data_IF_667797205579
#
_entry.id   IF_667797205579
#
_cell.length_a   1.000
_cell.length_b   1.000
_cell.length_c   1.000
_cell.angle_alpha   90.00
_cell.angle_beta   90.00
_cell.angle_gamma   90.00
#
_symmetry.space_group_name_H-M   'P 1'
#
loop_
_entity.id
_entity.type
_entity.pdbx_description
1 polymer ?
#
# COMPACT_ATOMS: atom_id res chain seq x y z
N UNK A 1 19.99 16.54 3.49
CA UNK A 1 19.59 15.29 2.40
C UNK A 1 20.37 13.66 2.65
N UNK A 2 19.61 12.93 2.10
CA UNK A 2 19.58 11.78 2.15
C UNK A 2 19.32 10.82 0.71
N UNK A 3 20.33 10.86 0.06
CA UNK A 3 20.48 10.80 -1.25
C UNK A 3 19.94 9.24 -1.71
N UNK A 4 20.53 8.20 -0.67
CA UNK A 4 20.37 6.93 -0.92
C UNK A 4 18.48 6.69 -0.84
N UNK A 5 18.01 7.37 0.23
CA UNK A 5 16.80 7.37 -0.03
C UNK A 5 15.95 7.87 -0.47
N UNK A 6 16.26 9.21 -1.58
CA UNK A 6 15.76 9.89 -2.46
C UNK A 6 15.46 8.56 -3.60
N UNK A 7 16.82 8.32 -3.54
CA UNK A 7 16.37 6.90 -4.45
C UNK A 7 15.81 5.69 -4.27
N UNK A 8 15.89 5.16 -3.40
CA UNK A 8 14.72 4.36 -2.87
C UNK A 8 13.29 4.56 -2.39
N UNK A 9 12.81 6.08 -2.44
CA UNK A 9 11.50 6.41 -2.59
C UNK A 9 11.28 6.76 -3.72
N UNK A 10 11.89 7.10 -4.77
CA UNK A 10 11.63 7.07 -6.48
C UNK A 10 11.28 6.07 -7.00
N UNK A 11 12.19 4.80 -6.78
CA UNK A 11 12.15 3.07 -6.85
C UNK A 11 10.41 3.07 -6.63
N UNK A 12 10.12 2.98 -5.34
CA UNK A 12 8.84 3.07 -4.83
C UNK A 12 7.90 4.07 -5.52
N UNK A 13 8.03 5.27 -5.71
CA UNK A 13 6.80 5.76 -6.67
C UNK A 13 6.67 5.49 -7.93
N UNK A 14 7.53 5.18 -8.49
CA UNK A 14 7.48 4.97 -10.29
C UNK A 14 6.82 3.63 -10.13
N UNK A 15 7.34 2.72 -9.41
CA UNK A 15 6.70 0.84 -9.16
C UNK A 15 5.13 1.48 -8.50
N UNK A 16 5.06 1.87 -7.73
CA UNK A 16 3.46 2.10 -7.51
C UNK A 16 2.27 3.03 -8.56
N UNK A 17 3.43 3.87 -8.78
CA UNK A 17 2.39 4.69 -10.14
C UNK A 17 2.20 3.82 -11.15
N UNK A 18 3.12 3.20 -11.97
CA UNK A 18 3.49 2.43 -12.67
C UNK A 18 1.70 1.24 -12.70
N UNK A 19 2.35 0.48 -11.65
CA UNK A 19 1.49 -1.03 -11.23
C UNK A 19 -0.23 0.07 -11.16
N UNK A 20 -0.30 1.19 -10.26
CA UNK A 20 -1.66 1.64 -10.29
C UNK A 20 -2.23 2.13 -11.66
N UNK A 21 -1.61 2.80 -12.36
CA UNK A 21 -1.61 2.64 -14.11
C UNK A 21 -2.34 1.40 -14.46
N UNK A 22 -1.54 0.40 -14.63
CA UNK A 22 -1.52 -1.00 -15.09
C UNK A 22 -3.10 -1.68 -14.75
N UNK A 23 -4.06 -1.05 -13.81
CA UNK A 23 -4.79 -1.97 -13.28
C UNK A 23 -6.05 -1.02 -13.30
N UNK A 24 -5.85 0.09 -14.00
CA UNK A 24 -7.07 1.21 -13.62
C UNK A 24 -8.09 0.12 -14.96
N UNK A 25 -9.07 0.29 -14.18
CA UNK A 25 -10.10 -0.12 -14.85
C UNK A 25 -11.52 -0.02 -14.07
N UNK A 26 -12.71 0.87 -14.46
CA UNK A 26 -14.06 1.58 -14.19
C UNK A 26 -14.77 0.48 -13.86
N UNK A 27 -14.84 -1.11 -14.64
CA UNK A 27 -15.12 -2.32 -14.56
C UNK A 27 -15.66 -2.72 -13.07
N UNK A 28 -14.11 -3.20 -12.99
CA UNK A 28 -14.27 -3.93 -11.61
C UNK A 28 -13.65 -3.40 -10.66
N UNK A 29 -14.40 -3.35 -9.07
CA UNK A 29 -14.55 -3.17 -8.42
C UNK A 29 -12.85 -3.15 -7.50
N UNK A 30 -12.73 -4.47 -7.92
CA UNK A 30 -11.41 -4.74 -7.07
C UNK A 30 -10.22 -3.95 -7.34
N UNK A 31 -9.52 -3.84 -8.91
CA UNK A 31 -9.44 -3.10 -9.44
C UNK A 31 -9.05 -1.66 -9.34
N UNK A 32 -10.52 -0.90 -9.30
CA UNK A 32 -10.43 0.23 -8.57
C UNK A 32 -10.20 0.24 -7.64
N UNK A 33 -10.13 -0.47 -6.54
CA UNK A 33 -10.05 -0.18 -5.28
C UNK A 33 -8.41 -0.12 -4.90
N UNK A 34 -7.55 -1.06 -5.26
CA UNK A 34 -6.32 -1.17 -6.11
C UNK A 34 -5.28 0.02 -6.49
N UNK A 35 -6.21 0.68 -7.61
CA UNK A 35 -5.65 1.69 -8.05
C UNK A 35 -5.36 3.08 -6.74
N UNK A 36 -6.65 2.91 -6.53
CA UNK A 36 -6.71 4.25 -5.85
C UNK A 36 -5.32 3.84 -4.62
N UNK A 37 -5.48 2.70 -4.27
CA UNK A 37 -4.72 1.94 -2.83
C UNK A 37 -2.69 2.30 -3.77
N UNK A 38 -2.74 1.56 -4.56
CA UNK A 38 -1.58 2.19 -5.38
C UNK A 38 -0.93 3.29 -5.27
N UNK A 39 -1.75 3.89 -5.97
CA UNK A 39 -1.62 5.47 -6.30
C UNK A 39 -1.57 6.34 -5.17
N UNK A 40 -2.11 5.82 -3.86
CA UNK A 40 -1.53 7.65 -3.00
C UNK A 40 -0.21 6.62 -2.15
N UNK A 41 0.23 5.59 -2.58
CA UNK A 41 1.59 4.84 -2.21
C UNK A 41 2.18 5.69 -3.23
N UNK A 42 2.13 5.54 -4.49
CA UNK A 42 3.09 6.42 -5.54
C UNK A 42 3.23 7.61 -4.99
N UNK A 43 2.23 8.38 -5.27
CA UNK A 43 2.02 10.11 -4.92
C UNK A 43 2.94 10.37 -3.36
N UNK A 44 2.42 9.32 -1.85
CA UNK A 44 3.37 9.80 -0.75
C UNK A 44 5.19 9.10 -1.14
N UNK A 45 5.25 8.41 -1.88
CA UNK A 45 6.50 8.11 -1.64
C UNK A 45 7.44 9.20 -2.89
N UNK A 46 6.51 9.92 -3.84
CA UNK A 46 7.46 11.17 -4.57
C UNK A 46 7.47 12.66 -4.54
N UNK A 47 6.50 12.64 -3.13
CA UNK A 47 6.51 13.69 -1.96
C UNK A 47 7.96 13.49 -1.29
N UNK A 48 8.20 12.11 -0.70
CA UNK A 48 9.30 11.43 -0.17
C UNK A 48 10.38 11.65 -0.72
N UNK A 49 10.49 11.73 -2.12
CA UNK A 49 11.77 12.17 -2.96
C UNK A 49 12.13 13.75 -2.60
N UNK A 50 11.04 14.68 -2.61
CA UNK A 50 11.38 15.72 -2.32
C UNK A 50 12.00 16.11 -0.76
N UNK A 51 11.02 15.79 0.25
CA UNK A 51 11.13 15.32 1.37
C UNK A 51 13.00 15.13 1.82
N UNK A 52 13.47 13.88 1.33
CA UNK A 52 14.29 13.53 1.38
C UNK A 52 15.64 14.18 0.61
N UNK A 53 15.46 15.01 -0.53
CA UNK A 53 16.65 16.07 -0.86
C UNK A 53 16.26 17.47 -0.15
N UNK A 54 15.79 17.59 1.10
CA UNK A 54 15.94 18.71 2.17
C UNK A 54 15.12 19.68 1.47
N UNK A 55 14.22 19.16 0.89
CA UNK A 55 13.13 20.86 0.19
C UNK A 55 11.84 20.22 1.14
N UNK A 56 11.99 21.03 2.56
CA UNK A 56 11.10 21.38 3.70
C UNK A 56 9.28 21.78 3.47
N UNK A 57 9.69 22.46 2.65
CA UNK A 57 8.10 23.34 1.97
C UNK A 57 6.96 22.69 1.62
N UNK A 58 7.43 21.17 1.44
CA UNK A 58 6.26 20.26 0.89
C UNK A 58 6.17 19.23 2.68
N UNK A 59 6.44 19.27 3.34
CA UNK A 59 6.94 18.48 4.56
C UNK A 59 5.32 18.23 5.53
N UNK A 60 4.21 19.30 5.06
CA UNK A 60 3.19 19.37 5.63
C UNK A 60 2.47 18.09 4.71
N UNK A 61 2.14 18.59 3.00
CA UNK A 61 1.63 17.70 2.37
C UNK A 61 2.13 16.08 2.09
N UNK A 62 3.55 15.95 2.71
CA UNK A 62 4.04 14.63 2.65
C UNK A 62 3.73 13.71 3.74
N UNK A 63 3.82 14.48 4.54
CA UNK A 63 3.24 13.89 6.16
C UNK A 63 1.76 13.48 5.92
N UNK A 64 0.99 14.10 5.23
CA UNK A 64 -0.58 14.41 4.76
C UNK A 64 -0.46 12.88 3.52
N UNK A 65 0.31 12.61 2.78
CA UNK A 65 0.11 12.04 1.71
C UNK A 65 0.77 10.55 2.59
N UNK A 66 1.54 10.32 3.66
CA UNK A 66 2.15 9.22 4.43
C UNK A 66 0.89 8.45 4.85
N UNK A 67 0.22 9.14 5.67
CA UNK A 67 -0.98 8.85 6.71
C UNK A 67 -2.19 8.30 5.45
N UNK A 68 -2.05 9.13 4.31
CA UNK A 68 -3.76 9.02 3.84
C UNK A 68 -3.03 7.92 3.32
N UNK A 69 -1.54 7.38 2.36
CA UNK A 69 -1.67 6.02 1.99
C UNK A 69 -1.87 4.91 3.03
N UNK A 70 -1.22 4.83 4.07
CA UNK A 70 -1.36 4.23 5.46
C UNK A 70 -2.56 3.87 5.65
N UNK A 71 -3.77 4.60 5.70
CA UNK A 71 -4.93 4.74 6.34
C UNK A 71 -6.39 4.43 5.38
N UNK A 72 -5.52 4.96 4.38
CA UNK A 72 -6.96 4.26 2.83
C UNK A 72 -6.00 3.24 1.88
N UNK A 73 -5.35 4.04 1.74
CA UNK A 73 -4.73 3.29 0.71
C UNK A 73 -4.43 1.61 0.70
N UNK A 74 -3.92 1.49 1.85
CA UNK A 74 -3.19 0.26 2.30
C UNK A 74 -4.71 -0.89 2.30
N UNK A 75 -5.68 -0.09 2.98
CA UNK A 75 -6.42 -0.97 3.68
C UNK A 75 -7.52 -0.79 2.04
N UNK A 76 -7.23 -0.52 1.46
CA UNK A 76 -7.92 -0.26 -0.09
C UNK A 76 -7.85 -1.74 -1.06
N UNK A 77 -6.48 -1.63 -0.66
CA UNK A 77 -5.81 -3.01 -1.08
C UNK A 77 -6.56 -3.96 -0.55
N UNK A 78 -6.38 -3.88 0.47
CA UNK A 78 -7.24 -5.30 1.10
C UNK A 78 -8.33 -5.55 0.82
N UNK A 79 -9.77 -4.66 1.19
CA UNK A 79 -10.78 -4.14 0.26
C UNK A 79 -11.20 -4.90 -1.09
N UNK A 80 -10.09 -4.51 -1.95
CA UNK A 80 -10.09 -5.44 -3.49
C UNK A 80 -10.13 -6.68 -3.20
N UNK A 81 -9.20 -6.90 -2.58
CA UNK A 81 -9.24 -8.74 -2.66
C UNK A 81 -10.46 -9.11 -1.53
N UNK A 82 -10.82 -8.35 -0.69
CA UNK A 82 -11.53 -8.87 -0.02
C UNK A 82 -13.21 -9.25 -0.85
N UNK A 83 -13.01 -8.00 -1.86
CA UNK A 83 -14.42 -8.17 -2.94
C UNK A 83 -14.19 -9.32 -3.65
N UNK A 84 -12.87 -9.98 -3.92
CA UNK A 84 -12.63 -11.12 -4.85
C UNK A 84 -12.71 -12.24 -4.29
N UNK A 85 -12.49 -12.59 -3.04
CA UNK A 85 -12.64 -13.87 -2.42
C UNK A 85 -13.37 -13.77 -1.01
N UNK A 86 -14.19 -13.14 -0.81
CA UNK A 86 -15.00 -13.14 0.74
C UNK A 86 -16.16 -12.96 0.40
N UNK A 87 -16.35 -11.75 0.24
CA UNK A 87 -18.02 -11.34 -0.31
C UNK A 87 -17.48 -10.21 -1.41
N UNK A 88 -18.75 -10.22 -2.39
CA UNK A 88 -18.85 -9.26 -3.15
C UNK A 88 -19.46 -8.11 -2.52
N UNK A 89 -18.93 -6.95 -2.73
CA UNK A 89 -19.35 -5.60 -2.28
C UNK A 89 -19.89 -4.95 -3.46
N UNK A 90 -21.35 -4.26 -3.14
CA UNK A 90 -22.11 -3.32 -4.50
C UNK A 90 -21.02 -1.99 -4.49
N UNK A 91 -20.92 -1.61 -5.96
CA UNK A 91 -20.42 -1.26 -7.06
C UNK A 91 -20.28 0.17 -6.55
N UNK A 92 -21.39 0.89 -5.44
CA UNK A 92 -20.95 2.17 -4.69
C UNK A 92 -20.46 2.65 -3.26
N UNK A 93 -20.23 1.02 -3.32
CA UNK A 93 -19.89 0.95 -1.57
C UNK A 93 -18.14 1.78 -1.86
N UNK A 94 -17.55 1.38 -2.77
CA UNK A 94 -16.33 2.13 -2.71
C UNK A 94 -15.78 3.42 -1.84
N UNK A 95 -16.52 4.64 -2.57
CA UNK A 95 -16.45 5.53 -1.96
C UNK A 95 -17.09 5.73 -0.40
N UNK A 96 -17.73 5.72 0.34
CA UNK A 96 -18.04 5.40 0.94
C UNK A 96 -17.13 4.82 2.11
N UNK A 97 -16.80 3.83 1.73
CA UNK A 97 -15.35 2.96 2.30
C UNK A 97 -14.19 3.61 2.41
N UNK A 98 -13.66 4.18 1.23
CA UNK A 98 -12.58 5.08 1.06
C UNK A 98 -12.92 6.39 2.12
N UNK A 99 -14.10 7.27 2.16
CA UNK A 99 -14.71 8.21 2.99
C UNK A 99 -14.68 7.93 4.32
N UNK A 100 -15.04 6.94 4.89
CA UNK A 100 -14.95 6.34 6.50
C UNK A 100 -13.48 6.06 6.93
N UNK A 101 -12.92 5.43 5.70
CA UNK A 101 -11.20 5.54 6.08
C UNK A 101 -10.18 6.34 6.26
N UNK A 102 -10.55 7.33 5.51
CA UNK A 102 -10.20 9.18 5.09
C UNK A 102 -10.47 9.80 6.72
N UNK A 103 -11.88 9.74 6.97
CA UNK A 103 -12.16 10.19 8.28
C UNK A 103 -11.76 9.53 9.53
N UNK A 104 -11.72 8.28 9.37
CA UNK A 104 -10.83 7.67 10.71
C UNK A 104 -9.36 8.17 10.61
N UNK A 105 -8.64 8.55 9.03
CA UNK A 105 -7.48 9.67 9.54
C UNK A 105 -7.31 10.71 9.90
N UNK A 106 -7.99 10.94 9.44
CA UNK A 106 -8.62 12.94 10.07
C UNK A 106 -8.56 13.06 11.70
N UNK A 107 -9.45 12.21 12.13
CA UNK A 107 -9.59 11.90 13.55
C UNK A 107 -8.59 11.29 14.22
N UNK A 108 -8.08 10.12 13.93
CA UNK A 108 -6.77 9.51 14.43
C UNK A 108 -5.49 9.93 13.79
N UNK A 109 -5.56 10.90 13.35
CA UNK A 109 -4.11 11.19 12.71
C UNK A 109 -3.69 12.43 13.59
N UNK A 110 -5.55 13.68 13.52
CA UNK A 110 -5.08 14.89 13.87
C UNK A 110 -5.68 15.56 15.42
N UNK A 111 -6.69 14.70 15.54
CA UNK A 111 -7.85 14.90 16.34
C UNK A 111 -7.32 14.07 18.28
N UNK A 112 -7.35 12.71 17.69
CA UNK A 112 -7.32 11.68 18.67
C UNK A 112 -5.69 10.83 18.39
N UNK A 113 -4.63 10.96 18.58
CA UNK A 113 -3.60 10.22 17.97
C UNK A 113 -3.65 8.77 18.39
N UNK A 114 -3.98 7.58 17.70
CA UNK A 114 -3.81 7.00 17.97
C UNK A 114 -2.62 5.86 16.89
N UNK A 115 -1.53 5.71 17.14
CA UNK A 115 -0.44 5.19 16.39
C UNK A 115 -0.64 3.77 15.96
N UNK A 116 -1.28 2.61 16.73
CA UNK A 116 -1.12 1.98 16.11
C UNK A 116 -2.14 1.47 15.45
N UNK A 117 -3.85 2.60 14.92
CA UNK A 117 -4.54 1.90 14.09
C UNK A 117 -3.69 1.94 12.59
N UNK A 118 -3.08 2.58 12.03
CA UNK A 118 -2.50 2.48 10.48
C UNK A 118 -1.88 0.86 10.56
N UNK A 119 -0.99 0.54 11.52
CA UNK A 119 -0.57 -1.02 11.44
C UNK A 119 -1.47 -2.09 11.70
N UNK A 120 -2.70 -1.42 12.43
CA UNK A 120 -3.76 -2.64 12.67
C UNK A 120 -4.51 -2.80 11.31
N UNK A 121 -4.35 -1.60 10.96
CA UNK A 121 -5.35 -1.66 9.21
C UNK A 121 -4.80 -2.64 8.29
N UNK A 122 -3.07 -1.44 8.61
CA UNK A 122 -2.50 -2.74 7.18
C UNK A 122 -2.49 -4.15 7.57
N UNK A 123 -2.05 -4.28 8.79
CA UNK A 123 -2.09 -5.75 9.70
C UNK A 123 -3.67 -6.72 9.09
N UNK A 124 -4.53 -5.92 9.07
CA UNK A 124 -6.15 -6.36 8.65
C UNK A 124 -6.00 -6.70 7.56
N UNK A 125 -5.70 -5.67 6.22
CA UNK A 125 -5.49 -5.98 4.98
C UNK A 125 -5.01 -6.92 4.61
N UNK A 126 -3.47 -6.93 4.55
CA UNK A 126 -2.58 -7.96 4.85
C UNK A 126 -2.93 -9.37 4.85
N UNK A 127 -3.74 -10.04 6.05
CA UNK A 127 -4.19 -10.70 6.18
C UNK A 127 -5.39 -11.27 5.41
N UNK A 128 -6.05 -10.21 5.21
CA UNK A 128 -6.96 -10.17 4.14
C UNK A 128 -6.61 -10.64 2.87
N UNK A 129 -5.48 -10.29 2.29
CA UNK A 129 -5.12 -11.00 0.94
C UNK A 129 -4.61 -12.38 0.93
N UNK A 130 -3.98 -12.72 2.27
CA UNK A 130 -3.40 -14.16 2.61
C UNK A 130 -4.20 -14.94 2.22
N UNK A 131 -5.19 -14.55 3.06
CA UNK A 131 -6.63 -15.32 3.16
C UNK A 131 -7.40 -15.27 1.79
N UNK A 132 -7.71 -14.42 1.16
CA UNK A 132 -8.38 -14.86 -0.08
C UNK A 132 -7.18 -15.33 -1.39
N UNK A 133 -5.89 -15.26 -1.42
CA UNK A 133 -4.88 -15.57 -2.00
C UNK A 133 -4.95 -17.59 -1.58
N UNK A 134 -4.77 -17.92 -0.57
CA UNK A 134 -5.04 -19.34 -0.24
C UNK A 134 -6.31 -19.92 -0.55
N UNK A 135 -7.39 -19.31 -0.50
CA UNK A 135 -8.43 -20.02 -1.17
C UNK A 135 -8.74 -19.53 -3.00
N UNK A 136 -7.77 -18.68 -3.36
CA UNK A 136 -7.66 -18.77 -5.12
C UNK A 136 -6.43 -19.79 -5.01
N UNK A 137 -6.13 -19.96 -4.23
CA UNK A 137 -4.33 -21.48 -4.50
C UNK A 137 -4.80 -21.76 -5.43
N UNK A 138 -6.09 -22.19 -7.12
CA UNK A 138 -5.83 -23.87 -7.20
C UNK A 138 -5.77 -23.38 -8.55
N UNK A 139 -5.65 -24.74 -9.88
CA UNK A 139 -5.57 -24.46 -11.33
C UNK A 139 -5.16 -22.96 -12.01
N UNK A 140 -5.95 -22.49 -12.45
CA UNK A 140 -5.04 -21.23 -13.60
C UNK A 140 -4.85 -19.75 -12.21
N UNK A 141 -5.46 -20.13 -11.35
CA UNK A 141 -5.27 -18.73 -10.67
C UNK A 141 -4.16 -19.17 -9.36
N UNK A 142 -3.37 -20.13 -9.19
CA UNK A 142 -2.24 -20.73 -8.73
C UNK A 142 -1.24 -19.85 -8.99
N UNK A 143 -0.93 -19.18 -9.58
CA UNK A 143 0.68 -18.20 -9.84
C UNK A 143 0.40 -16.78 -9.39
N UNK A 144 -0.81 -16.46 -10.01
CA UNK A 144 -1.73 -14.80 -9.18
C UNK A 144 -1.82 -15.24 -7.86
N UNK A 145 -2.35 -15.60 -7.34
CA UNK A 145 -2.66 -15.87 -5.69
C UNK A 145 -0.77 -16.33 -4.93
N UNK A 146 0.36 -16.67 -5.42
CA UNK A 146 1.41 -16.75 -5.07
C UNK A 146 1.91 -15.52 -4.72
N UNK A 147 1.83 -14.41 -6.03
CA UNK A 147 2.21 -13.56 -5.78
C UNK A 147 1.78 -12.65 -5.01
N UNK A 148 0.12 -12.27 -4.42
CA UNK A 148 -0.40 -12.19 -3.45
C UNK A 148 -0.19 -12.50 -2.43
N UNK A 149 0.31 -13.74 -2.12
CA UNK A 149 0.54 -14.10 -0.34
C UNK A 149 2.38 -13.65 -0.69
N UNK A 150 2.74 -13.55 -1.42
CA UNK A 150 4.35 -13.20 -1.61
C UNK A 150 4.15 -11.84 -1.29
N UNK A 151 3.34 -10.90 -1.78
CA UNK A 151 3.24 -8.93 -1.39
C UNK A 151 3.19 -9.23 -0.09
N UNK A 152 2.27 -9.64 0.33
CA UNK A 152 1.77 -9.54 1.66
C UNK A 152 2.42 -9.69 2.67
N UNK A 153 3.32 -10.64 2.23
CA UNK A 153 4.20 -11.10 3.41
C UNK A 153 5.65 -10.03 3.36
N UNK A 154 5.92 -9.70 2.32
CA UNK A 154 7.11 -8.68 2.44
C UNK A 154 6.21 -7.31 2.37
N UNK A 155 5.13 -6.70 2.44
CA UNK A 155 4.59 -5.87 3.08
C UNK A 155 4.51 -5.80 4.76
N UNK A 156 4.25 -6.93 5.34
CA UNK A 156 4.11 -7.32 6.52
C UNK A 156 5.60 -7.22 7.54
N UNK A 157 6.64 -7.79 6.37
CA UNK A 157 8.23 -8.10 7.06
C UNK A 157 8.67 -6.51 6.65
N UNK A 158 8.36 -5.96 5.65
CA UNK A 158 8.85 -4.09 5.46
C UNK A 158 7.79 -3.37 6.65
N UNK A 159 6.81 -3.33 6.79
CA UNK A 159 6.26 -3.06 7.76
C UNK A 159 6.60 -3.33 9.62
N UNK A 160 6.53 -4.12 9.89
CA UNK A 160 6.68 -4.56 11.25
C UNK A 160 8.44 -5.08 11.60
N UNK A 161 9.37 -5.21 10.67
CA UNK A 161 10.43 -5.77 11.03
C UNK A 161 11.55 -4.95 10.57
N UNK A 162 11.67 -4.38 9.34
CA UNK A 162 12.19 -3.57 8.82
C UNK A 162 12.26 -1.91 9.48
N UNK A 163 10.74 -1.80 9.22
CA UNK A 163 10.67 -0.53 10.09
C UNK A 163 11.32 0.55 8.78
N UNK A 164 11.37 2.01 9.26
CA UNK A 164 12.22 3.20 8.84
C UNK A 164 12.70 3.98 9.77
N UNK A 165 13.12 3.24 10.78
CA UNK A 165 14.48 3.67 11.70
C UNK A 165 15.51 2.94 12.01
N UNK A 166 16.70 3.59 12.19
CA UNK A 166 17.64 3.17 11.83
C UNK A 166 18.73 2.66 10.84
N UNK A 167 19.89 1.74 11.53
CA UNK A 167 20.52 1.35 10.13
C UNK A 167 20.92 -0.31 10.43
N UNK A 168 21.23 -1.02 9.22
CA UNK A 168 21.71 -2.25 8.84
C UNK A 168 23.21 -2.50 8.52
N UNK A 169 24.30 -1.60 9.40
CA UNK A 169 25.53 -1.40 8.96
C UNK A 169 25.76 -0.33 8.24
N UNK A 170 26.03 -0.36 6.70
CA UNK A 170 26.15 1.09 6.20
C UNK A 170 24.50 0.99 5.32
N UNK A 171 23.78 0.58 5.07
CA UNK A 171 22.21 0.64 4.78
C UNK A 171 21.13 1.00 5.80
N UNK A 172 20.48 2.30 5.61
CA UNK A 172 19.57 2.44 6.35
C UNK A 172 18.34 2.06 6.23
N UNK A 173 17.73 1.51 7.49
CA UNK A 173 16.31 0.25 7.29
C UNK A 173 15.37 1.47 6.35
N UNK A 174 15.27 2.71 6.06
CA UNK A 174 14.39 3.23 5.56
C UNK A 174 14.47 3.08 3.78
N UNK A 175 15.70 2.11 3.71
CA UNK A 175 16.18 2.34 2.07
C UNK A 175 15.68 0.76 1.67
N UNK A 176 16.10 -0.04 2.95
CA UNK A 176 15.45 -1.62 3.02
C UNK A 176 14.07 -1.44 2.99
N UNK A 177 13.01 -0.69 3.10
CA UNK A 177 11.91 -0.32 3.61
C UNK A 177 11.68 -0.33 1.92
N UNK A 178 11.76 1.12 1.85
CA UNK A 178 11.15 1.31 -0.23
C UNK A 178 11.60 0.10 -1.19
N UNK A 179 12.46 -0.38 -0.55
CA UNK A 179 12.67 -1.63 -1.79
C UNK A 179 11.85 -2.81 -1.97
N UNK A 180 11.62 -3.09 -0.55
CA UNK A 180 10.95 -4.43 -0.19
C UNK A 180 9.61 -4.01 -0.55
N UNK A 181 8.76 -2.92 -0.15
CA UNK A 181 7.58 -2.58 -0.41
C UNK A 181 7.33 -1.98 -1.84
N UNK A 182 8.41 -1.87 -3.03
CA UNK A 182 8.15 -1.57 -4.27
C UNK A 182 7.85 -3.32 -4.39
N UNK A 183 8.99 -4.22 -4.52
CA UNK A 183 8.46 -5.38 -5.01
C UNK A 183 7.02 -5.96 -4.19
N UNK A 184 6.73 -5.39 -2.98
CA UNK A 184 5.53 -6.00 -2.08
C UNK A 184 4.16 -5.18 -3.10
N UNK A 185 4.43 -4.01 -3.59
CA UNK A 185 3.45 -3.28 -4.36
C UNK A 185 2.89 -3.71 -5.83
N UNK A 186 4.65 -4.49 -6.29
CA UNK A 186 4.08 -4.82 -8.04
C UNK A 186 3.49 -6.40 -7.59
N UNK A 187 4.09 -6.96 -6.39
CA UNK A 187 3.37 -8.30 -6.67
C UNK A 187 2.18 -8.31 -6.27
N UNK A 188 1.37 -7.49 -5.04
CA UNK A 188 0.06 -7.19 -5.04
C UNK A 188 -0.95 -6.84 -5.88
N UNK A 189 -0.24 -6.09 -6.92
CA UNK A 189 -1.04 -5.34 -8.50
C UNK A 189 -0.83 -6.45 -8.85
N UNK A 190 -0.25 -7.06 -9.24
CA UNK A 190 0.45 -8.83 -10.25
C UNK A 190 -1.28 -9.34 -9.78
N UNK A 191 -1.43 -10.12 -8.77
CA UNK A 191 -2.26 -10.59 -8.15
C UNK A 191 -3.41 -10.09 -8.31
N UNK A 192 -3.73 -8.13 -8.16
CA UNK A 192 -5.22 -8.33 -8.35
C UNK A 192 -5.64 -7.94 -9.66
N UNK A 193 -4.30 -7.73 -10.32
CA UNK A 193 -4.85 -7.88 -11.87
C UNK A 193 -5.62 -8.93 -12.11
N UNK A 194 -5.04 -9.81 -11.39
CA UNK A 194 -5.21 -11.80 -12.42
C UNK A 194 -6.66 -12.08 -11.82
N UNK A 195 -6.57 -11.82 -10.33
CA UNK A 195 -8.19 -12.34 -9.81
C UNK A 195 -8.98 -11.73 -9.52
N UNK A 196 -8.90 -10.52 -9.91
CA UNK A 196 -10.06 -9.02 -10.04
C UNK A 196 -10.10 -9.21 -11.83
#
# INVERSE_FOLDING_TARGET
MQLSTVFSDLILSLVALFVAFQIRSAASYARTAGFFGFLTIGVSAGLGVIHFLGIGILDPVYRFSVGLASFVGVPLIGIGFFHIGIKKLEKNSLYPIAGILFLLYVIFGYVFPFPLLSTALGGIAMVTVILVCIRKNSGGTKVAALYGILGAILFILAGLVIGTTGSRGPILNVDIFHVVLAVAVYSLSVSLKRLG
#
